data_IF_075503938777
#
_entry.id   IF_075503938777
#
_cell.length_a   1.000
_cell.length_b   1.000
_cell.length_c   1.000
_cell.angle_alpha   90.00
_cell.angle_beta   90.00
_cell.angle_gamma   90.00
#
_symmetry.space_group_name_H-M   'P 1'
#
loop_
_entity.id
_entity.type
_entity.pdbx_description
1 polymer ?
#
# COMPACT_ATOMS: atom_id res chain seq x y z
N UNK A 1 21.60 13.18 -12.83
CA UNK A 1 21.34 14.49 -11.47
C UNK A 1 20.11 14.07 -10.94
N UNK A 2 19.08 12.86 -11.61
CA UNK A 2 18.07 12.46 -10.74
C UNK A 2 18.31 11.05 -9.58
N UNK A 3 19.53 10.82 -9.67
CA UNK A 3 20.05 9.63 -8.73
C UNK A 3 20.75 10.56 -7.22
N UNK A 4 21.32 11.64 -7.78
CA UNK A 4 21.59 12.12 -6.00
C UNK A 4 20.32 12.71 -5.62
N UNK A 5 19.31 13.00 -6.06
CA UNK A 5 18.40 13.64 -5.50
C UNK A 5 17.55 12.48 -4.62
N UNK A 6 17.68 11.43 -5.00
CA UNK A 6 16.66 10.40 -4.22
C UNK A 6 17.64 9.68 -3.55
N UNK A 7 19.07 9.66 -3.71
CA UNK A 7 19.72 9.46 -2.31
C UNK A 7 19.49 10.63 -1.14
N UNK A 8 19.55 11.75 -1.94
CA UNK A 8 19.30 12.94 -0.33
C UNK A 8 18.00 13.02 0.40
N UNK A 9 16.95 12.25 -0.01
CA UNK A 9 15.60 11.78 0.39
C UNK A 9 15.30 10.99 1.16
N UNK A 10 16.32 9.83 1.51
CA UNK A 10 16.05 8.78 2.62
C UNK A 10 17.38 9.45 3.59
N UNK A 11 16.46 9.88 4.78
CA UNK A 11 16.35 10.50 6.31
C UNK A 11 18.03 9.67 6.32
N UNK A 12 18.76 8.62 6.63
CA UNK A 12 19.84 8.31 6.98
C UNK A 12 21.37 8.67 6.05
N UNK A 13 21.00 8.82 4.81
CA UNK A 13 21.85 9.70 4.11
C UNK A 13 21.58 11.32 4.42
N UNK A 14 21.31 12.05 4.84
CA UNK A 14 21.22 13.39 5.40
C UNK A 14 22.05 13.66 6.64
N UNK A 15 22.47 12.34 7.98
CA UNK A 15 22.85 12.10 8.85
C UNK A 15 23.98 11.92 8.48
N UNK A 16 24.60 10.77 7.47
CA UNK A 16 25.75 10.71 6.96
C UNK A 16 26.47 11.80 6.03
N UNK A 17 25.42 12.62 5.19
CA UNK A 17 26.46 14.01 4.72
C UNK A 17 26.85 14.78 5.76
N UNK A 18 25.55 14.71 6.31
CA UNK A 18 26.61 16.20 7.72
C UNK A 18 26.94 15.82 8.42
N UNK A 19 27.63 14.12 8.92
CA UNK A 19 28.75 13.52 9.36
C UNK A 19 29.85 13.64 8.78
N UNK A 20 29.79 13.14 7.56
CA UNK A 20 30.70 12.93 6.16
C UNK A 20 30.95 14.25 5.80
N UNK A 21 30.70 14.94 5.75
CA UNK A 21 31.33 16.73 5.41
C UNK A 21 31.83 17.12 6.72
N UNK A 22 31.14 17.43 7.82
CA UNK A 22 31.51 17.58 9.02
C UNK A 22 32.86 16.56 9.80
N UNK A 23 32.42 15.68 9.31
CA UNK A 23 34.19 14.85 9.69
C UNK A 23 35.32 14.94 8.72
N UNK A 24 34.67 15.57 7.49
CA UNK A 24 36.16 15.29 6.36
C UNK A 24 36.67 17.11 6.64
N UNK A 25 35.33 17.72 6.80
CA UNK A 25 36.16 19.10 7.50
C UNK A 25 36.84 19.24 8.83
N UNK A 26 36.27 18.32 9.90
CA UNK A 26 36.99 18.49 11.05
C UNK A 26 38.39 18.15 10.82
N UNK A 27 38.59 16.62 9.69
CA UNK A 27 39.76 16.32 9.26
C UNK A 27 41.00 17.46 8.88
N UNK A 28 40.25 18.00 7.65
CA UNK A 28 40.99 19.12 7.12
C UNK A 28 41.34 20.34 7.92
N UNK A 29 40.51 20.67 8.74
CA UNK A 29 40.78 21.45 9.85
C UNK A 29 42.14 20.99 10.62
N UNK A 30 42.04 19.69 11.19
CA UNK A 30 42.99 19.28 12.08
C UNK A 30 44.83 18.74 11.24
N UNK A 31 44.22 18.37 9.78
CA UNK A 31 45.59 18.61 9.48
C UNK A 31 46.05 19.72 8.75
N UNK A 32 44.92 20.74 8.28
CA UNK A 32 45.90 21.85 8.02
C UNK A 32 46.13 22.88 9.07
N UNK A 33 45.50 23.04 10.34
CA UNK A 33 46.28 23.56 11.73
C UNK A 33 47.21 22.82 11.90
N UNK A 34 47.37 21.03 11.80
CA UNK A 34 48.74 20.80 12.51
C UNK A 34 49.38 20.79 11.46
N UNK A 35 49.66 21.46 9.68
CA UNK A 35 50.10 21.47 9.01
C UNK A 35 50.90 22.90 8.88
N UNK A 36 49.78 23.68 9.07
CA UNK A 36 50.27 25.38 9.54
C UNK A 36 51.24 25.41 10.22
N UNK A 37 51.22 24.83 11.97
CA UNK A 37 51.60 24.54 13.23
C UNK A 37 53.07 24.31 13.13
N UNK A 38 53.21 23.16 12.03
CA UNK A 38 53.85 22.35 11.93
C UNK A 38 54.86 23.27 11.34
N UNK A 39 54.88 23.78 10.26
CA UNK A 39 55.63 24.37 8.84
C UNK A 39 55.49 25.63 9.71
N UNK A 40 54.65 26.64 10.01
CA UNK A 40 55.11 27.81 10.92
C UNK A 40 56.26 27.85 12.05
N UNK A 41 56.35 26.45 12.97
CA UNK A 41 57.40 26.08 13.92
C UNK A 41 58.65 26.28 13.28
N UNK A 42 58.59 25.37 12.15
CA UNK A 42 59.74 24.86 11.72
C UNK A 42 60.51 26.20 10.48
N UNK A 43 59.53 26.95 10.21
CA UNK A 43 60.23 27.83 9.01
C UNK A 43 59.93 29.23 9.51
N UNK A 44 59.40 29.96 10.35
CA UNK A 44 59.18 31.21 10.58
C UNK A 44 59.58 31.72 11.64
N UNK A 45 60.04 30.42 13.03
CA UNK A 45 60.44 30.63 14.42
C UNK A 45 59.14 31.77 15.45
N UNK A 46 58.94 31.40 16.03
CA UNK A 46 57.88 32.16 17.47
C UNK A 46 57.39 32.94 17.24
N UNK A 47 57.63 34.32 16.19
CA UNK A 47 57.60 35.46 16.50
C UNK A 47 56.26 35.86 16.10
N UNK A 48 55.67 37.13 15.53
CA UNK A 48 54.90 37.76 15.31
C UNK A 48 54.23 37.20 14.03
N UNK A 49 55.08 37.02 12.83
CA UNK A 49 54.74 36.81 11.15
C UNK A 49 53.56 35.61 11.29
N UNK A 50 54.27 34.32 12.72
CA UNK A 50 53.45 33.52 12.70
C UNK A 50 51.80 33.61 13.60
N UNK A 51 51.74 34.74 14.24
CA UNK A 51 50.44 34.84 14.79
C UNK A 51 49.80 35.52 13.82
N UNK A 52 49.90 36.27 12.91
CA UNK A 52 49.40 36.55 12.03
C UNK A 52 49.13 35.89 10.91
N UNK A 53 49.53 34.61 10.43
CA UNK A 53 49.33 33.55 9.62
C UNK A 53 48.25 32.90 10.09
N UNK A 54 48.18 32.37 11.49
CA UNK A 54 47.33 31.83 12.49
C UNK A 54 46.46 32.36 12.43
N UNK A 55 46.13 34.04 12.39
CA UNK A 55 45.18 34.68 12.49
C UNK A 55 43.76 35.08 11.07
N UNK A 56 45.08 34.73 10.14
CA UNK A 56 44.26 34.87 8.20
C UNK A 56 44.03 33.08 8.26
N UNK A 57 45.21 32.92 8.36
CA UNK A 57 43.88 30.92 8.25
C UNK A 57 42.95 30.24 8.96
N UNK A 58 42.69 31.16 10.24
CA UNK A 58 41.10 31.17 11.17
C UNK A 58 39.92 31.92 10.47
N UNK A 59 40.79 33.45 9.78
CA UNK A 59 39.71 34.05 8.97
C UNK A 59 38.98 33.45 8.08
N UNK A 60 39.86 33.11 6.86
CA UNK A 60 39.58 32.24 5.87
C UNK A 60 38.78 30.98 6.11
N UNK A 61 39.13 30.37 7.20
CA UNK A 61 38.31 29.11 7.50
C UNK A 61 37.39 29.41 7.91
N UNK A 62 36.68 30.46 8.63
CA UNK A 62 35.46 30.94 9.28
C UNK A 62 34.18 31.18 8.22
N UNK A 63 35.24 32.11 6.92
CA UNK A 63 34.86 32.30 5.67
C UNK A 63 33.91 30.72 5.22
N UNK A 64 34.88 30.04 4.65
CA UNK A 64 34.60 28.83 4.12
C UNK A 64 33.18 27.78 4.73
N UNK A 65 33.53 27.77 6.30
CA UNK A 65 32.35 27.26 7.33
C UNK A 65 31.33 27.95 7.07
N UNK A 66 31.01 29.32 7.34
CA UNK A 66 30.04 30.32 6.93
C UNK A 66 29.56 29.99 5.47
N UNK A 67 30.41 29.74 4.42
CA UNK A 67 29.81 29.69 3.00
C UNK A 67 29.18 28.10 3.17
N UNK A 68 29.88 26.84 3.77
CA UNK A 68 29.24 26.06 3.82
C UNK A 68 27.66 25.77 4.45
N UNK A 69 27.86 26.55 5.69
CA UNK A 69 26.70 26.65 6.05
C UNK A 69 25.54 27.46 5.40
N UNK A 70 25.67 28.15 5.04
CA UNK A 70 24.86 29.41 4.19
C UNK A 70 24.14 28.14 2.68
N UNK A 71 25.29 27.20 2.36
CA UNK A 71 24.57 26.64 1.03
C UNK A 71 23.94 25.57 1.54
N UNK A 72 24.41 24.67 2.53
CA UNK A 72 23.08 23.80 3.02
C UNK A 72 21.73 24.55 3.59
N UNK A 73 21.94 25.83 4.33
CA UNK A 73 20.44 26.19 4.43
C UNK A 73 19.81 26.65 3.42
N UNK A 74 20.60 27.21 1.81
CA UNK A 74 19.97 28.00 0.80
C UNK A 74 19.51 26.48 0.43
N UNK A 75 20.00 25.51 0.42
CA UNK A 75 19.38 24.01 -0.43
C UNK A 75 18.04 23.49 0.41
N UNK A 76 18.44 23.85 1.67
CA UNK A 76 17.48 23.38 2.48
C UNK A 76 15.90 24.46 2.44
N UNK A 77 15.86 25.30 2.30
CA UNK A 77 15.23 26.67 1.81
C UNK A 77 14.61 26.68 0.20
N UNK A 78 15.03 26.02 -0.06
CA UNK A 78 14.94 25.77 -1.66
C UNK A 78 14.07 24.20 -1.81
N UNK A 79 14.31 22.98 -1.04
CA UNK A 79 13.41 21.86 -0.51
C UNK A 79 12.34 22.47 -0.08
N UNK A 80 11.84 23.00 1.10
CA UNK A 80 11.15 23.66 2.08
C UNK A 80 10.22 24.46 0.88
N UNK A 81 10.77 25.41 0.24
CA UNK A 81 9.60 26.27 -0.63
C UNK A 81 9.11 25.10 -1.76
N UNK A 82 10.15 24.04 -2.40
CA UNK A 82 9.12 23.06 -3.23
C UNK A 82 8.05 22.65 -2.54
N UNK A 83 8.09 21.86 -1.45
CA UNK A 83 7.18 21.32 -0.75
C UNK A 83 6.04 21.65 -0.28
N UNK A 84 6.24 23.20 0.19
CA UNK A 84 5.04 24.17 0.07
C UNK A 84 4.34 24.61 -0.76
N UNK A 85 5.29 24.40 -2.15
CA UNK A 85 4.08 24.89 -3.52
C UNK A 85 3.49 23.44 -3.72
N UNK A 86 3.97 22.45 -3.34
CA UNK A 86 3.25 20.99 -4.02
C UNK A 86 2.39 20.78 -3.09
N UNK A 87 2.47 20.96 -1.53
CA UNK A 87 1.50 20.71 -0.68
C UNK A 87 0.16 20.55 -0.73
N UNK A 88 -0.40 21.46 -1.21
CA UNK A 88 -1.84 21.71 -1.76
C UNK A 88 -2.30 19.84 -2.69
N UNK A 89 -1.51 19.91 -3.52
CA UNK A 89 -1.43 18.93 -4.26
C UNK A 89 -1.24 17.70 -4.33
N UNK A 90 0.16 17.22 -3.25
CA UNK A 90 -0.41 16.12 -2.21
C UNK A 90 -1.18 15.61 -1.22
N UNK A 91 -1.83 16.68 -0.62
CA UNK A 91 -2.80 16.52 -0.02
C UNK A 91 -3.94 16.45 -0.52
N UNK A 92 -4.18 16.32 -1.86
CA UNK A 92 -5.42 15.86 -2.86
C UNK A 92 -5.01 14.82 -2.52
N UNK A 93 -4.00 14.29 -3.56
CA UNK A 93 -3.07 12.68 -3.72
C UNK A 93 -4.06 12.07 -2.55
N UNK A 94 -3.64 12.34 -1.01
CA UNK A 94 -3.55 11.71 0.16
C UNK A 94 -4.88 11.42 0.02
N UNK A 95 -5.98 12.83 -0.08
CA UNK A 95 -6.56 12.79 0.47
C UNK A 95 -8.20 11.83 -0.80
N UNK A 96 -7.64 12.05 -1.99
CA UNK A 96 -8.91 11.38 -2.79
C UNK A 96 -8.05 10.02 -3.48
N UNK A 97 -6.95 9.68 -3.24
CA UNK A 97 -6.33 8.38 -3.69
C UNK A 97 -6.01 7.44 -2.32
N UNK A 98 -5.40 7.87 -1.99
CA UNK A 98 -4.62 7.55 -0.54
C UNK A 98 -5.55 6.88 0.44
N UNK A 99 -5.98 7.46 1.06
CA UNK A 99 -6.98 7.35 2.28
C UNK A 99 -8.29 6.42 1.36
N UNK A 100 -8.95 7.11 0.75
CA UNK A 100 -9.85 5.88 -0.06
C UNK A 100 -9.52 4.56 -0.12
N UNK A 101 -8.34 4.22 -0.66
CA UNK A 101 -7.92 3.28 -1.61
C UNK A 101 -7.47 2.11 0.20
N UNK A 102 -6.90 2.71 0.82
CA UNK A 102 -6.38 2.13 2.64
C UNK A 102 -8.13 1.58 2.85
N UNK A 103 -8.77 2.72 3.14
CA UNK A 103 -10.00 2.78 3.66
C UNK A 103 -11.24 0.97 2.88
N UNK A 104 -10.69 0.91 1.58
CA UNK A 104 -11.46 0.19 0.81
C UNK A 104 -10.60 -1.48 1.12
N UNK A 105 -9.23 -1.50 0.92
CA UNK A 105 -8.88 -2.13 1.86
C UNK A 105 -8.70 -3.22 2.86
N UNK A 106 -9.17 -2.20 3.57
CA UNK A 106 -9.65 -2.59 5.12
C UNK A 106 -10.56 -3.36 5.01
N UNK A 107 -11.81 -2.79 4.68
CA UNK A 107 -13.43 -3.19 4.05
C UNK A 107 -13.28 -4.52 2.96
N UNK A 108 -12.61 -4.55 2.20
CA UNK A 108 -12.12 -5.96 1.40
C UNK A 108 -11.63 -7.00 2.08
N UNK A 109 -10.57 -6.43 3.10
CA UNK A 109 -9.70 -7.77 3.86
C UNK A 109 -10.91 -8.25 5.02
N UNK A 110 -11.61 -7.17 6.16
CA UNK A 110 -12.64 -7.42 6.52
C UNK A 110 -13.61 -8.58 5.82
N UNK A 111 -13.69 -8.08 5.02
CA UNK A 111 -14.96 -9.18 4.48
C UNK A 111 -14.41 -10.85 4.34
N UNK A 112 -13.22 -10.43 3.68
CA UNK A 112 -12.15 -12.15 3.08
C UNK A 112 -12.26 -12.60 4.51
N UNK A 113 -11.82 -12.00 5.52
CA UNK A 113 -11.70 -12.62 7.00
C UNK A 113 -13.03 -13.54 7.50
N UNK A 114 -13.98 -12.73 7.33
CA UNK A 114 -15.23 -13.15 7.17
C UNK A 114 -15.95 -14.10 6.49
N UNK A 115 -15.49 -14.51 5.72
CA UNK A 115 -15.99 -15.72 4.70
C UNK A 115 -17.46 -15.34 3.68
N UNK A 116 -17.71 -13.94 4.16
CA UNK A 116 -18.91 -14.09 3.43
C UNK A 116 -18.53 -12.51 2.29
N UNK A 117 -17.80 -13.11 0.92
CA UNK A 117 -17.17 -12.11 -0.09
C UNK A 117 -18.65 -12.69 -1.24
N UNK A 118 -19.43 -11.43 -1.92
CA UNK A 118 -19.95 -11.03 -3.05
C UNK A 118 -18.32 -11.57 -4.21
N UNK A 119 -18.25 -12.89 -4.63
CA UNK A 119 -16.84 -12.83 -5.23
C UNK A 119 -17.45 -12.73 -6.89
N UNK A 120 -18.68 -13.03 -7.07
CA UNK A 120 -19.72 -12.79 -8.74
C UNK A 120 -19.50 -11.62 -9.14
N UNK A 121 -19.66 -11.44 -10.37
CA UNK A 121 -19.92 -9.92 -11.07
C UNK A 121 -21.44 -9.88 -11.18
N UNK A 122 -21.84 -9.15 -10.85
CA UNK A 122 -23.85 -9.10 -11.32
C UNK A 122 -23.90 -7.39 -11.31
N UNK A 123 -24.06 -7.15 -12.62
CA UNK A 123 -25.52 -6.15 -12.55
C UNK A 123 -26.37 -6.45 -12.49
N UNK A 124 -26.74 -6.15 -11.10
CA UNK A 124 -28.55 -5.09 -11.06
C UNK A 124 -28.67 -5.73 -9.76
N UNK A 125 -29.56 -5.23 -8.78
CA UNK A 125 -30.47 -4.78 -7.43
C UNK A 125 -30.74 -5.83 -7.22
N UNK A 126 -30.84 -7.46 -7.92
CA UNK A 126 -31.60 -8.64 -7.63
C UNK A 126 -30.48 -9.39 -6.28
N UNK A 127 -29.09 -8.97 -6.13
CA UNK A 127 -28.66 -10.39 -5.23
C UNK A 127 -27.94 -9.24 -4.09
N UNK A 128 -28.88 -8.05 -3.52
CA UNK A 128 -28.88 -7.27 -2.71
C UNK A 128 -29.32 -7.97 -1.69
N UNK A 129 -30.13 -9.37 -1.54
CA UNK A 129 -30.47 -9.86 -0.56
C UNK A 129 -29.77 -11.95 0.05
N UNK A 130 -29.58 -11.79 -0.92
CA UNK A 130 -29.21 -13.90 -0.85
C UNK A 130 -27.89 -14.35 -0.49
N UNK A 131 -27.00 -13.19 -0.29
CA UNK A 131 -25.96 -13.50 0.53
C UNK A 131 -25.52 -12.86 1.59
N UNK A 132 -25.90 -12.20 2.17
CA UNK A 132 -25.82 -11.17 3.05
C UNK A 132 -24.13 -10.21 3.35
N UNK A 133 -23.68 -10.73 2.00
CA UNK A 133 -22.49 -10.40 1.83
C UNK A 133 -22.40 -9.10 0.94
N UNK A 134 -21.09 -8.12 1.43
CA UNK A 134 -21.06 -6.83 0.48
C UNK A 134 -19.71 -7.22 -0.69
N UNK A 135 -19.68 -6.85 -1.72
CA UNK A 135 -18.90 -6.87 -3.16
C UNK A 135 -17.66 -6.40 -2.62
N UNK A 136 -16.57 -7.03 -2.68
CA UNK A 136 -15.31 -6.30 -2.79
C UNK A 136 -14.63 -5.34 -4.12
N UNK A 137 -14.36 -4.10 -2.98
CA UNK A 137 -14.55 -3.12 -3.93
C UNK A 137 -13.28 -2.55 -5.14
N UNK A 138 -13.08 -2.24 -6.07
CA UNK A 138 -11.86 -1.83 -6.53
C UNK A 138 -11.43 -0.53 -5.93
N UNK A 139 -10.56 -0.65 -5.87
CA UNK A 139 -9.67 0.97 -5.63
C UNK A 139 -9.67 2.00 -6.26
N UNK A 140 -10.02 2.08 -7.76
CA UNK A 140 -10.37 2.69 -8.55
C UNK A 140 -12.09 2.73 -9.37
N UNK A 141 -12.38 3.91 -8.88
CA UNK A 141 -14.12 3.65 -8.99
C UNK A 141 -14.25 4.69 -10.06
N UNK A 142 -15.61 4.42 -11.02
CA UNK A 142 -15.66 5.19 -12.32
C UNK A 142 -15.88 6.91 -11.79
N UNK A 143 -15.92 6.95 -10.79
CA UNK A 143 -16.62 8.80 -10.37
C UNK A 143 -14.58 9.13 -10.13
N UNK A 144 -13.68 8.35 -10.50
CA UNK A 144 -12.45 8.65 -10.07
C UNK A 144 -11.31 10.08 -10.94
N UNK A 145 -10.79 11.02 -10.05
CA UNK A 145 -10.57 12.04 -10.65
C UNK A 145 -8.75 11.42 -11.61
N UNK A 146 -8.90 10.98 -12.76
CA UNK A 146 -7.98 10.56 -13.59
C UNK A 146 -6.42 11.48 -13.72
N UNK A 147 -6.62 12.92 -13.86
CA UNK A 147 -5.54 13.99 -13.51
C UNK A 147 -4.76 13.39 -12.70
N UNK A 148 -5.47 13.63 -11.49
CA UNK A 148 -4.93 13.23 -9.55
C UNK A 148 -3.64 11.90 -9.90
N UNK A 149 -4.51 11.26 -10.57
CA UNK A 149 -4.16 9.71 -10.41
C UNK A 149 -2.77 9.98 -11.38
N UNK A 150 -3.03 10.10 -12.18
CA UNK A 150 -1.95 10.12 -12.80
C UNK A 150 -0.48 10.74 -12.62
N UNK A 151 -0.58 11.86 -12.16
CA UNK A 151 0.37 12.50 -11.22
C UNK A 151 0.58 11.87 -10.21
N UNK A 152 -0.37 11.25 -8.94
CA UNK A 152 -0.32 10.34 -8.36
C UNK A 152 0.93 9.58 -8.60
N UNK A 153 0.71 8.70 -9.81
CA UNK A 153 1.31 7.68 -10.38
C UNK A 153 2.49 8.34 -10.95
N UNK A 154 3.19 9.23 -11.76
CA UNK A 154 4.39 9.62 -12.16
C UNK A 154 4.79 9.83 -10.49
N UNK A 155 4.39 9.98 -10.00
CA UNK A 155 5.06 10.73 -8.08
C UNK A 155 5.27 8.82 -7.44
N UNK A 156 4.71 8.08 -7.46
CA UNK A 156 4.85 6.73 -6.65
C UNK A 156 4.31 5.83 -7.80
N UNK A 157 5.16 5.14 -8.52
CA UNK A 157 4.63 4.69 -10.00
C UNK A 157 4.58 2.96 -9.31
N UNK A 158 5.42 3.06 -8.62
CA UNK A 158 5.38 1.42 -7.98
C UNK A 158 3.81 0.99 -7.20
N UNK A 159 3.60 2.25 -6.60
CA UNK A 159 1.75 1.96 -5.75
C UNK A 159 1.06 1.34 -6.81
N UNK A 160 1.06 2.62 -7.95
CA UNK A 160 -0.18 2.67 -8.92
C UNK A 160 -0.42 1.25 -9.46
N UNK A 161 1.27 0.83 -9.92
CA UNK A 161 1.14 -0.46 -10.31
C UNK A 161 0.55 -1.84 -9.08
N UNK A 162 0.58 -1.36 -8.40
CA UNK A 162 0.21 -2.29 -7.40
C UNK A 162 -0.94 -1.76 -7.29
N UNK A 163 -1.88 -1.07 -7.08
CA UNK A 163 -3.40 -0.29 -7.05
C UNK A 163 -3.69 -1.19 -8.31
N UNK A 164 -3.54 -1.10 -9.57
CA UNK A 164 -3.92 -1.91 -10.60
C UNK A 164 -4.09 -3.48 -10.78
N UNK A 165 -2.48 -4.08 -9.96
CA UNK A 165 -2.38 -5.28 -9.67
C UNK A 165 -3.76 -5.82 -9.33
N UNK A 166 -3.82 -4.94 -7.75
CA UNK A 166 -5.18 -5.40 -7.15
C UNK A 166 -6.28 -5.71 -7.89
N UNK A 167 -6.75 -4.97 -8.63
CA UNK A 167 -7.78 -4.06 -9.26
C UNK A 167 -7.73 -5.95 -10.58
N UNK A 168 -7.28 -5.65 -11.08
CA UNK A 168 -6.99 -6.91 -11.98
C UNK A 168 -7.14 -8.21 -11.72
N UNK A 169 -6.64 -8.46 -9.95
CA UNK A 169 -6.88 -9.93 -9.23
C UNK A 169 -7.97 -9.73 -9.43
N UNK A 170 -8.54 -8.64 -8.48
CA UNK A 170 -10.26 -8.86 -8.16
C UNK A 170 -10.88 -9.14 -9.19
N UNK A 171 -11.08 -8.31 -10.51
CA UNK A 171 -12.06 -8.73 -11.68
C UNK A 171 -11.56 -10.54 -12.17
N UNK A 172 -10.36 -10.88 -12.52
CA UNK A 172 -9.61 -12.25 -12.74
C UNK A 172 -10.91 -12.64 -11.95
N UNK A 173 -10.41 -12.74 -10.28
CA UNK A 173 -10.88 -14.03 -9.33
C UNK A 173 -12.75 -13.80 -9.21
N UNK A 174 -12.93 -12.73 -9.83
CA UNK A 174 -14.79 -12.40 -9.84
C UNK A 174 -14.91 -13.11 -11.39
N UNK A 175 -14.67 -12.87 -12.37
CA UNK A 175 -15.12 -13.49 -13.73
C UNK A 175 -14.88 -15.12 -13.45
N UNK A 176 -13.37 -15.73 -12.94
CA UNK A 176 -13.29 -16.83 -12.30
C UNK A 176 -14.62 -17.83 -11.62
N UNK A 177 -14.90 -16.96 -10.43
CA UNK A 177 -16.12 -17.28 -9.72
C UNK A 177 -17.58 -17.15 -10.66
N UNK A 178 -17.63 -16.19 -11.52
CA UNK A 178 -18.71 -16.70 -12.17
C UNK A 178 -18.60 -17.85 -12.67
N UNK A 179 -17.81 -18.00 -13.66
CA UNK A 179 -17.46 -19.03 -14.53
C UNK A 179 -17.47 -20.79 -13.61
N UNK A 180 -17.34 -20.44 -11.96
CA UNK A 180 -17.45 -21.32 -11.14
C UNK A 180 -18.76 -21.52 -10.60
N UNK A 181 -19.61 -20.44 -10.71
CA UNK A 181 -21.04 -20.73 -10.19
C UNK A 181 -21.96 -21.14 -11.29
N UNK A 182 -21.40 -20.85 -12.49
CA UNK A 182 -22.44 -21.10 -13.22
C UNK A 182 -22.29 -22.97 -13.41
N UNK A 183 -21.34 -23.36 -13.87
CA UNK A 183 -20.82 -24.87 -13.86
C UNK A 183 -21.22 -25.73 -12.39
N UNK A 184 -21.44 -24.78 -11.29
CA UNK A 184 -21.73 -25.43 -10.40
C UNK A 184 -23.38 -25.66 -9.65
N UNK A 185 -24.23 -24.59 -10.50
CA UNK A 185 -25.15 -24.11 -9.83
C UNK A 185 -26.26 -25.27 -9.75
N UNK A 186 -26.47 -26.00 -11.17
CA UNK A 186 -27.14 -27.23 -11.54
C UNK A 186 -26.66 -28.49 -10.88
N UNK A 187 -25.75 -28.71 -10.68
CA UNK A 187 -24.99 -30.42 -9.69
C UNK A 187 -25.58 -29.75 -8.51
N UNK A 188 -25.27 -28.74 -7.55
CA UNK A 188 -25.71 -28.42 -6.35
C UNK A 188 -27.47 -28.34 -6.06
N UNK A 189 -27.96 -27.78 -6.93
CA UNK A 189 -29.31 -27.90 -7.43
C UNK A 189 -29.98 -28.99 -7.05
N UNK A 190 -29.81 -30.38 -8.25
CA UNK A 190 -29.82 -31.35 -8.35
C UNK A 190 -29.62 -32.48 -6.87
N UNK A 191 -28.48 -32.06 -6.42
CA UNK A 191 -28.13 -32.71 -5.07
C UNK A 191 -29.05 -32.31 -4.04
N UNK A 192 -29.61 -31.26 -3.80
CA UNK A 192 -30.34 -30.74 -2.95
C UNK A 192 -32.10 -31.28 -2.78
N UNK A 193 -32.40 -31.35 -4.38
CA UNK A 193 -33.62 -32.18 -4.80
C UNK A 193 -34.50 -33.28 -4.55
N UNK A 194 -33.02 -34.03 -5.06
CA UNK A 194 -32.76 -35.40 -5.09
C UNK A 194 -32.39 -36.27 -3.84
N UNK A 195 -32.04 -35.51 -2.95
CA UNK A 195 -31.43 -36.03 -1.48
C UNK A 195 -32.80 -36.40 -0.98
N UNK A 196 -33.11 -37.51 -0.45
CA UNK A 196 -34.29 -37.61 0.48
C UNK A 196 -34.25 -36.76 1.70
N UNK A 197 -32.94 -36.83 2.28
CA UNK A 197 -32.63 -36.28 3.43
C UNK A 197 -32.73 -34.69 3.64
N UNK A 198 -32.04 -34.69 2.70
CA UNK A 198 -31.42 -32.51 2.25
C UNK A 198 -32.88 -31.70 1.67
N UNK A 199 -33.99 -32.60 0.63
CA UNK A 199 -35.02 -31.87 0.12
C UNK A 199 -35.87 -31.20 0.93
N UNK A 200 -36.32 -31.62 2.47
CA UNK A 200 -36.91 -31.72 3.19
C UNK A 200 -36.59 -30.39 4.06
N UNK A 201 -35.36 -29.27 3.78
CA UNK A 201 -34.83 -28.19 4.18
C UNK A 201 -35.16 -27.30 3.47
N UNK A 202 -34.89 -27.51 2.63
CA UNK A 202 -35.39 -26.42 1.36
C UNK A 202 -36.12 -26.76 0.24
N UNK A 203 -37.27 -26.22 0.00
CA UNK A 203 -38.50 -26.47 -0.95
C UNK A 203 -38.16 -26.48 -2.62
N UNK A 204 -37.29 -25.12 -2.77
CA UNK A 204 -36.73 -24.62 -3.86
C UNK A 204 -35.64 -23.91 -3.88
N UNK A 205 -34.42 -24.82 -4.14
CA UNK A 205 -33.05 -24.54 -3.95
C UNK A 205 -32.75 -23.57 -5.37
N UNK A 206 -32.41 -22.32 -5.15
CA UNK A 206 -31.11 -21.41 -6.21
C UNK A 206 -29.96 -22.35 -6.17
N UNK A 207 -29.65 -23.02 -7.36
CA UNK A 207 -28.08 -23.57 -7.32
C UNK A 207 -27.16 -22.31 -7.34
N UNK A 208 -27.21 -21.19 -8.04
CA UNK A 208 -26.57 -20.31 -7.90
C UNK A 208 -25.92 -19.46 -6.07
N UNK A 209 -26.81 -19.52 -5.49
CA UNK A 209 -26.86 -19.22 -4.19
C UNK A 209 -25.71 -20.52 -3.52
N UNK A 210 -26.60 -21.57 -3.77
CA UNK A 210 -26.01 -22.44 -2.87
C UNK A 210 -23.97 -23.13 -3.53
N UNK A 211 -24.00 -22.52 -5.14
CA UNK A 211 -22.55 -22.62 -5.48
C UNK A 211 -21.65 -21.30 -5.13
N UNK A 212 -22.07 -19.92 -4.36
CA UNK A 212 -22.06 -18.90 -3.94
C UNK A 212 -21.49 -19.20 -2.77
N UNK A 213 -22.25 -20.19 -1.87
CA UNK A 213 -21.85 -20.43 -0.08
C UNK A 213 -20.95 -20.97 -0.22
N UNK A 214 -20.76 -22.26 -1.08
CA UNK A 214 -19.65 -23.26 -1.30
C UNK A 214 -18.53 -22.94 -1.71
N UNK A 215 -18.42 -21.95 -2.65
CA UNK A 215 -17.08 -20.84 -2.56
C UNK A 215 -16.63 -19.77 -1.95
N UNK A 216 -17.71 -19.41 -1.12
CA UNK A 216 -17.44 -18.73 0.38
C UNK A 216 -16.89 -19.75 1.84
N UNK A 217 -17.07 -20.96 1.32
CA UNK A 217 -17.17 -21.66 2.06
C UNK A 217 -17.33 -20.66 4.02
N UNK A 218 -18.19 -20.44 4.20
CA UNK A 218 -18.25 -19.77 5.61
C UNK A 218 -18.33 -20.10 6.19
N UNK A 219 -17.73 -19.81 8.00
CA UNK A 219 -17.95 -20.91 8.86
C UNK A 219 -19.27 -21.04 9.59
N UNK A 220 -19.90 -20.03 9.32
CA UNK A 220 -22.25 -20.04 9.55
C UNK A 220 -22.37 -19.18 8.56
N UNK A 221 -23.77 -19.27 8.53
CA UNK A 221 -24.42 -18.45 7.23
C UNK A 221 -25.80 -17.50 8.74
N UNK A 222 -25.18 -17.20 9.67
CA UNK A 222 -26.20 -16.92 10.73
C UNK A 222 -27.44 -17.01 10.55
N UNK A 223 -28.27 -17.12 11.95
CA UNK A 223 -29.35 -18.26 12.04
C UNK A 223 -30.57 -17.41 10.81
N UNK A 224 -31.11 -16.00 10.66
CA UNK A 224 -31.79 -15.61 9.68
C UNK A 224 -31.63 -16.50 8.42
N UNK A 225 -30.55 -16.40 7.76
CA UNK A 225 -29.95 -16.85 6.60
C UNK A 225 -31.11 -18.31 6.13
N UNK A 226 -31.59 -18.56 4.96
CA UNK A 226 -32.65 -18.71 4.23
C UNK A 226 -31.70 -20.59 4.32
N UNK A 227 -30.85 -20.17 3.43
CA UNK A 227 -29.96 -21.91 3.66
C UNK A 227 -28.66 -21.59 4.77
N UNK A 228 -29.04 -21.25 6.25
CA UNK A 228 -28.73 -21.87 7.34
C UNK A 228 -28.52 -23.19 7.95
N UNK A 229 -29.29 -23.74 7.88
CA UNK A 229 -29.92 -24.96 8.71
C UNK A 229 -29.25 -25.97 7.53
N UNK A 230 -29.25 -25.25 6.41
CA UNK A 230 -28.90 -26.65 5.18
C UNK A 230 -27.05 -26.55 5.33
N UNK A 231 -27.10 -25.32 5.52
CA UNK A 231 -25.19 -25.66 5.49
C UNK A 231 -24.42 -26.42 5.99
N UNK A 232 -24.77 -25.89 8.12
CA UNK A 232 -24.89 -26.61 9.11
C UNK A 232 -25.06 -28.05 9.10
N UNK A 233 -25.78 -28.58 8.40
CA UNK A 233 -25.91 -29.91 8.35
C UNK A 233 -25.65 -30.56 7.04
N UNK A 234 -25.22 -30.16 6.21
CA UNK A 234 -24.98 -30.89 4.85
C UNK A 234 -23.46 -29.77 4.36
N UNK A 235 -22.69 -28.99 4.50
CA UNK A 235 -21.64 -28.40 3.98
C UNK A 235 -20.90 -29.04 3.39
N UNK A 236 -20.39 -30.06 3.94
CA UNK A 236 -19.26 -31.27 3.87
C UNK A 236 -19.93 -32.03 2.56
N UNK A 237 -21.20 -32.52 2.54
CA UNK A 237 -21.62 -32.78 1.13
C UNK A 237 -21.66 -31.94 0.15
N UNK A 238 -22.07 -31.13 0.39
CA UNK A 238 -22.31 -30.12 -0.76
C UNK A 238 -20.71 -29.71 -1.17
N UNK A 239 -19.68 -29.39 -0.65
CA UNK A 239 -18.79 -29.51 -1.06
C UNK A 239 -18.21 -30.80 -1.39
N UNK A 240 -18.19 -32.01 -1.30
CA UNK A 240 -18.26 -32.86 -1.93
C UNK A 240 -18.56 -33.12 -3.27
N UNK A 241 -19.73 -32.52 -3.55
CA UNK A 241 -20.66 -32.71 -4.72
C UNK A 241 -19.22 -31.55 -5.57
N UNK A 242 -19.18 -30.41 -4.78
CA UNK A 242 -18.75 -29.29 -5.93
C UNK A 242 -17.32 -29.89 -6.46
N UNK A 243 -16.41 -30.31 -5.20
CA UNK A 243 -14.77 -30.70 -5.36
C UNK A 243 -14.83 -32.33 -6.42
N UNK A 244 -16.09 -32.93 -6.93
CA UNK A 244 -16.54 -33.66 -8.00
C UNK A 244 -16.72 -33.36 -9.41
N UNK A 245 -16.67 -32.31 -9.01
CA UNK A 245 -17.71 -31.75 -10.83
C UNK A 245 -16.40 -30.94 -11.27
N UNK A 246 -15.47 -29.91 -10.20
CA UNK A 246 -14.73 -28.67 -10.80
C UNK A 246 -13.92 -28.82 -9.34
N UNK A 247 -12.84 -30.15 -9.13
CA UNK A 247 -12.40 -29.91 -8.13
C UNK A 247 -11.12 -29.31 -8.24
N UNK A 248 -10.18 -29.46 -9.82
CA UNK A 248 -9.17 -28.57 -9.72
C UNK A 248 -9.52 -27.00 -10.23
N UNK A 249 -10.15 -26.74 -10.58
CA UNK A 249 -10.93 -25.35 -10.65
C UNK A 249 -11.32 -24.89 -9.29
N UNK A 250 -11.64 -25.76 -8.47
CA UNK A 250 -12.19 -25.04 -7.38
C UNK A 250 -10.77 -24.75 -6.54
N UNK A 251 -9.70 -25.53 -6.51
CA UNK A 251 -8.25 -25.74 -5.74
C UNK A 251 -7.53 -24.43 -6.25
N UNK A 252 -7.48 -23.97 -7.61
CA UNK A 252 -7.17 -23.01 -8.50
C UNK A 252 -7.75 -21.41 -7.26
N UNK A 253 -8.90 -21.57 -7.68
CA UNK A 253 -9.75 -20.58 -6.82
C UNK A 253 -9.82 -20.36 -5.45
N UNK A 254 -9.11 -21.43 -4.79
CA UNK A 254 -8.82 -20.54 -3.80
C UNK A 254 -7.26 -20.19 -3.36
N UNK A 255 -6.44 -20.93 -3.75
CA UNK A 255 -5.18 -20.53 -4.34
C UNK A 255 -5.14 -18.73 -4.57
N UNK A 256 -5.70 -19.15 -5.52
CA UNK A 256 -6.23 -17.39 -6.16
C UNK A 256 -6.96 -16.61 -4.64
N UNK A 257 -7.41 -16.74 -4.19
CA UNK A 257 -8.32 -16.10 -3.03
C UNK A 257 -7.16 -15.88 -2.06
N UNK A 258 -6.13 -16.89 -1.85
CA UNK A 258 -5.48 -16.47 -0.67
C UNK A 258 -4.25 -15.91 -1.42
N UNK A 259 -3.66 -15.95 -2.51
CA UNK A 259 -3.15 -14.65 -3.03
C UNK A 259 -3.57 -13.50 -3.25
N UNK A 260 -5.03 -13.20 -3.48
CA UNK A 260 -5.29 -12.04 -3.59
C UNK A 260 -5.37 -11.55 -1.73
N UNK A 261 -5.77 -12.15 -1.17
CA UNK A 261 -5.63 -11.91 0.54
C UNK A 261 -4.17 -10.95 0.77
N UNK A 262 -2.98 -12.27 0.35
CA UNK A 262 -1.55 -11.62 0.69
C UNK A 262 -1.55 -10.34 -0.08
N UNK A 263 -1.46 -10.23 -1.48
CA UNK A 263 -1.69 -8.68 -2.08
C UNK A 263 -2.59 -7.43 -1.45
N UNK A 264 -3.47 -8.00 -0.82
CA UNK A 264 -4.51 -6.65 0.11
C UNK A 264 -3.96 -6.24 1.38
N UNK A 265 -2.80 -7.45 1.64
CA UNK A 265 -2.32 -6.93 2.86
C UNK A 265 -1.20 -6.22 2.68
N UNK A 266 -0.19 -6.54 1.47
CA UNK A 266 0.87 -5.82 1.20
C UNK A 266 0.64 -4.80 0.71
N UNK A 267 -0.49 -4.44 0.07
CA UNK A 267 -0.97 -3.11 -0.65
C UNK A 267 -0.83 -2.06 0.63
N UNK A 268 -1.78 -2.50 1.29
CA UNK A 268 -2.87 -2.04 2.51
C UNK A 268 -1.60 -1.56 3.17
N UNK A 269 -0.35 -1.88 3.44
CA UNK A 269 1.03 -1.65 4.50
C UNK A 269 1.44 -0.65 3.51
N UNK A 270 1.90 -0.72 2.09
CA UNK A 270 2.76 -0.08 1.10
C UNK A 270 1.79 1.25 1.15
N UNK A 271 0.65 1.64 1.32
CA UNK A 271 -0.58 2.67 0.84
C UNK A 271 -0.38 3.69 2.49
N UNK A 272 -0.30 2.99 3.91
CA UNK A 272 -0.27 3.35 4.92
C UNK A 272 1.17 4.08 4.61
N UNK A 273 2.83 3.47 4.31
CA UNK A 273 3.80 3.97 4.55
C UNK A 273 3.89 5.10 3.63
N UNK A 274 3.06 5.47 2.48
CA UNK A 274 3.04 6.11 0.98
C UNK A 274 2.54 7.41 1.58
N UNK A 275 1.40 6.98 2.92
CA UNK A 275 0.43 8.19 3.26
C UNK A 275 2.01 8.73 3.93
N UNK A 276 2.17 8.20 4.77
CA UNK A 276 3.19 9.05 5.78
C UNK A 276 4.40 9.16 5.16
N UNK A 277 5.10 8.36 4.55
CA UNK A 277 6.13 9.32 3.56
C UNK A 277 5.45 10.91 3.19
N UNK A 278 4.51 10.74 2.23
CA UNK A 278 3.57 12.02 1.84
C UNK A 278 3.58 12.78 2.82
N UNK A 279 3.46 12.48 4.08
CA UNK A 279 2.68 13.95 4.95
C UNK A 279 4.03 14.16 5.28
N UNK A 280 4.86 13.69 5.65
CA UNK A 280 6.35 13.91 6.54
C UNK A 280 6.97 14.63 5.52
N UNK A 281 7.27 14.66 4.01
CA UNK A 281 8.16 15.03 3.20
C UNK A 281 7.33 16.38 2.48
N UNK A 282 6.19 16.68 3.12
CA UNK A 282 5.76 17.80 2.41
C UNK A 282 4.59 18.72 3.68
N UNK A 283 4.81 18.33 4.60
CA UNK A 283 4.37 18.72 6.21
C UNK A 283 2.72 18.91 5.80
N UNK A 284 2.44 18.25 5.33
CA UNK A 284 1.04 17.86 5.41
C UNK A 284 0.46 17.69 6.90
N UNK A 285 -0.16 18.36 7.51
CA UNK A 285 -1.27 17.91 8.84
C UNK A 285 -2.71 17.84 8.00
N UNK A 286 -2.64 16.20 8.18
CA UNK A 286 -4.53 15.94 7.86
C UNK A 286 -4.42 16.03 9.57
N UNK A 287 -5.75 16.58 9.61
CA UNK A 287 -6.62 16.44 10.98
C UNK A 287 -7.26 15.12 11.14
N UNK A 288 -6.78 14.28 12.03
CA UNK A 288 -7.35 13.35 12.44
C UNK A 288 -9.07 13.07 12.08
N UNK A 289 -9.08 13.01 11.22
CA UNK A 289 -11.17 12.39 11.03
C UNK A 289 -10.26 10.90 9.53
N UNK A 290 -10.63 10.08 9.88
CA UNK A 290 -11.48 9.26 10.04
C UNK A 290 -10.90 8.24 11.40
#
# INVERSE_FOLDING_TARGET
MNDFWNLVRDGPLRIRLVVVFGSAALLFITIGIAGAVGLGYTIVGQGPQFISLLISALGAFSTVLLVGVTSITFLENRMIEYAERQRPLVREEINKIVRPAITRLFSNRDRIERGLVKWRHLDFEEAISTVGGNENIELLSDSFDRTIYDRFGERKPGVKNQIRAHDNELKKLSRFADTLIDELAEPLEQYVQHSDSVGQSIRDPDGEILASIVLNNPPGLGNNHSYAKLWEEYNTNLRRVAYAEVGDELTDFYEGKSDYKYTTNSLSNTLVQTRDSMQRDYHVSLEESV
#
